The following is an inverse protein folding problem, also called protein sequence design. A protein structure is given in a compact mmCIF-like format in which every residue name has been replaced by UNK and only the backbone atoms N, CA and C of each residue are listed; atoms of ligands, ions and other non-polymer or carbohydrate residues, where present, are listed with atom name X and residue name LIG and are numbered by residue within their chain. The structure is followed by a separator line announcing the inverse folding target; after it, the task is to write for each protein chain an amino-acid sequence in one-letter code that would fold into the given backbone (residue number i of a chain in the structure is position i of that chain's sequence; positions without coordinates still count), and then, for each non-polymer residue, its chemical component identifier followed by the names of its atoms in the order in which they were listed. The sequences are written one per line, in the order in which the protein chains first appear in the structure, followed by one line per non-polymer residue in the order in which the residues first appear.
data_IF_355351143970
#
_entry.id   IF_355351143970
#
_cell.length_a   1.000
_cell.length_b   1.000
_cell.length_c   1.000
_cell.angle_alpha   90.00
_cell.angle_beta   90.00
_cell.angle_gamma   90.00
#
_symmetry.space_group_name_H-M   'P 1'
#
loop_
_entity.id
_entity.type
_entity.pdbx_description
1 polymer ?
#
# COMPACT_ATOMS: atom_id res chain seq x y z
N UNK A 1 -2.26 -13.10 2.08
CA UNK A 1 -3.09 -13.16 3.03
C UNK A 1 -4.48 -12.64 1.90
N UNK A 2 -5.25 -13.58 2.29
CA UNK A 2 -6.76 -13.59 1.37
C UNK A 2 -7.11 -12.17 1.07
N UNK A 3 -8.22 -12.40 0.84
CA UNK A 3 -9.37 -10.91 1.39
C UNK A 3 -10.02 -10.75 2.40
N UNK A 4 -10.20 -9.89 3.07
CA UNK A 4 -11.48 -9.96 3.88
C UNK A 4 -12.51 -10.51 3.73
N UNK A 5 -13.37 -11.08 4.61
CA UNK A 5 -14.90 -11.16 4.59
C UNK A 5 -15.58 -10.32 4.36
N UNK A 6 -16.65 -10.51 3.90
CA UNK A 6 -17.99 -9.32 3.65
C UNK A 6 -18.09 -8.35 4.01
N UNK A 7 -18.05 -8.61 5.65
CA UNK A 7 -18.20 -7.65 6.74
C UNK A 7 -16.81 -7.11 7.12
N UNK A 8 -15.98 -7.02 5.86
CA UNK A 8 -14.52 -6.65 6.62
C UNK A 8 -13.62 -7.29 7.21
N UNK A 9 -13.87 -8.39 7.68
CA UNK A 9 -12.65 -8.71 8.51
C UNK A 9 -11.97 -9.59 8.54
N UNK A 10 -11.28 -10.08 8.93
CA UNK A 10 -9.88 -11.18 9.05
C UNK A 10 -9.97 -11.96 9.96
N UNK A 11 -10.32 -12.91 10.08
CA UNK A 11 -10.84 -13.95 11.15
C UNK A 11 -11.78 -12.76 12.07
N UNK A 12 -11.10 -12.89 13.47
CA UNK A 12 -11.88 -12.39 14.54
C UNK A 12 -11.63 -10.17 14.43
N UNK A 13 -10.89 -10.13 13.61
CA UNK A 13 -10.22 -8.59 13.44
C UNK A 13 -10.72 -8.07 12.79
N UNK A 14 -10.83 -6.63 12.30
CA UNK A 14 -11.50 -5.72 11.33
C UNK A 14 -13.01 -5.64 11.61
N UNK A 15 -13.56 -5.58 10.18
CA UNK A 15 -15.02 -4.72 10.53
C UNK A 15 -14.85 -3.64 10.56
N UNK A 16 -16.35 -2.91 10.30
CA UNK A 16 -16.98 -1.38 10.93
C UNK A 16 -17.65 -1.03 12.16
N UNK A 17 -16.73 -0.66 12.78
CA UNK A 17 -17.35 -0.43 14.05
C UNK A 17 -17.65 1.48 14.19
N UNK A 18 -18.18 1.62 13.26
CA UNK A 18 -18.51 3.47 13.32
C UNK A 18 -20.23 3.90 13.15
N UNK A 19 -20.00 5.37 13.87
CA UNK A 19 -21.31 5.57 13.86
C UNK A 19 -22.43 5.38 12.50
N UNK A 20 -23.58 5.05 12.93
CA UNK A 20 -24.89 4.40 11.58
C UNK A 20 -24.73 5.74 10.66
N UNK A 21 -24.10 7.05 10.82
CA UNK A 21 -24.05 8.34 10.14
C UNK A 21 -22.67 8.27 9.28
N UNK A 22 -21.64 7.30 9.09
CA UNK A 22 -21.02 7.11 8.55
C UNK A 22 -21.01 6.27 7.84
N UNK A 23 -21.75 5.11 7.78
CA UNK A 23 -22.21 4.34 7.27
C UNK A 23 -21.73 4.04 5.30
N UNK A 24 -23.01 5.36 5.25
CA UNK A 24 -23.51 5.30 3.88
C UNK A 24 -22.10 5.58 3.11
N UNK A 25 -21.04 6.74 3.70
CA UNK A 25 -19.64 7.08 3.22
C UNK A 25 -19.05 5.48 2.71
N UNK A 26 -18.66 5.48 3.96
CA UNK A 26 -17.85 4.05 3.51
C UNK A 26 -18.52 2.83 2.90
N UNK A 27 -19.60 2.37 2.68
CA UNK A 27 -20.09 1.52 1.50
C UNK A 27 -20.27 2.22 0.18
N UNK A 28 -19.93 3.55 -0.17
CA UNK A 28 -20.00 3.83 -1.65
C UNK A 28 -17.82 4.11 -1.75
N UNK A 29 -17.14 4.24 -0.73
CA UNK A 29 -15.69 4.32 -0.44
C UNK A 29 -15.72 3.26 -1.38
N UNK A 30 -16.36 1.92 -0.47
CA UNK A 30 -15.93 0.29 -1.13
C UNK A 30 -16.39 0.32 -2.67
N UNK A 31 -17.39 0.43 -2.87
CA UNK A 31 -17.92 0.53 -4.81
C UNK A 31 -17.10 0.88 -5.14
N UNK A 32 -16.87 2.36 -5.14
CA UNK A 32 -16.03 3.12 -5.73
C UNK A 32 -14.57 2.80 -5.91
N UNK A 33 -13.79 2.39 -4.80
CA UNK A 33 -12.14 1.30 -4.85
C UNK A 33 -12.56 0.43 -5.63
N UNK A 34 -13.85 -0.62 -5.59
CA UNK A 34 -13.75 -2.12 -6.42
C UNK A 34 -13.71 -1.61 -7.95
N UNK A 35 -14.49 -1.07 -8.31
CA UNK A 35 -14.78 -0.25 -9.61
C UNK A 35 -13.44 0.59 -10.30
N UNK A 36 -12.79 1.03 -9.53
CA UNK A 36 -11.50 1.88 -10.25
C UNK A 36 -10.51 1.02 -9.56
N UNK A 37 -10.08 -0.53 -8.90
CA UNK A 37 -9.34 -1.30 -9.43
C UNK A 37 -9.63 -2.41 -10.11
N UNK A 38 -10.50 -2.46 -10.63
CA UNK A 38 -11.01 -3.28 -11.74
C UNK A 38 -10.59 -2.46 -12.84
N UNK A 39 -10.76 -1.23 -13.18
CA UNK A 39 -10.75 -0.54 -14.35
C UNK A 39 -9.26 -0.44 -14.76
N UNK A 40 -8.52 -1.08 -16.07
CA UNK A 40 -6.93 -0.91 -16.46
C UNK A 40 -6.42 0.16 -16.18
N UNK A 41 -7.24 1.43 -16.73
CA UNK A 41 -6.81 2.89 -17.16
C UNK A 41 -6.45 3.22 -15.92
N UNK A 42 -7.46 3.40 -14.93
CA UNK A 42 -6.93 3.67 -13.51
C UNK A 42 -5.87 3.14 -12.94
N UNK A 43 -5.56 2.13 -12.65
CA UNK A 43 -4.24 0.90 -12.63
C UNK A 43 -2.33 1.51 -13.40
N UNK A 44 -3.31 1.92 -14.82
CA UNK A 44 -2.09 2.56 -15.52
C UNK A 44 -1.54 3.82 -15.26
N UNK A 45 -2.88 4.89 -14.80
CA UNK A 45 -2.06 6.10 -13.90
C UNK A 45 -1.22 6.00 -13.10
N UNK A 46 -2.38 5.31 -12.01
CA UNK A 46 -1.32 4.69 -10.85
C UNK A 46 -0.46 4.44 -10.98
N UNK A 47 0.53 3.31 -11.86
CA UNK A 47 1.38 2.66 -12.16
C UNK A 47 2.53 3.91 -12.83
N UNK A 48 1.88 4.88 -13.72
CA UNK A 48 2.42 6.15 -14.36
C UNK A 48 3.01 6.97 -12.85
N UNK A 49 2.15 7.18 -12.31
CA UNK A 49 2.85 8.02 -10.88
C UNK A 49 3.24 7.61 -10.19
N UNK A 50 3.55 6.08 -9.57
CA UNK A 50 4.50 5.60 -8.83
C UNK A 50 5.63 5.82 -9.54
N UNK A 51 5.57 5.56 -10.69
CA UNK A 51 7.22 5.61 -11.45
C UNK A 51 7.77 6.80 -11.74
N UNK A 52 6.97 7.63 -12.33
CA UNK A 52 7.64 9.36 -12.63
C UNK A 52 7.25 10.16 -11.74
N UNK A 53 6.65 10.31 -11.00
CA UNK A 53 6.33 11.01 -9.57
C UNK A 53 6.95 10.71 -8.27
N UNK A 54 6.45 9.18 -7.34
CA UNK A 54 6.75 8.55 -6.42
C UNK A 54 8.25 7.80 -6.71
N UNK A 55 8.88 7.57 -7.73
CA UNK A 55 10.62 7.22 -8.12
C UNK A 55 10.13 5.78 -7.70
N UNK A 56 9.28 4.95 -8.36
CA UNK A 56 8.99 3.67 -7.88
C UNK A 56 9.94 3.25 -9.50
N UNK A 57 10.30 1.57 -9.27
CA UNK A 57 10.89 1.04 -7.98
C UNK A 57 11.59 1.30 -7.16
N UNK A 58 11.70 1.46 -6.03
CA UNK A 58 12.52 1.37 -4.72
C UNK A 58 13.61 0.18 -4.95
N UNK A 59 15.39 0.73 -4.56
CA UNK A 59 16.02 0.01 -4.95
C UNK A 59 15.98 -1.41 -3.40
N UNK A 60 16.20 -2.34 -3.64
CA UNK A 60 17.14 -3.13 -2.56
C UNK A 60 18.22 -3.18 -2.35
N UNK A 61 18.99 -2.91 -1.24
CA UNK A 61 19.92 -2.57 -0.49
C UNK A 61 20.87 -3.62 0.29
N UNK A 62 21.58 -4.26 -0.09
CA UNK A 62 22.54 -5.13 0.50
C UNK A 62 23.85 -4.26 1.54
N UNK A 63 23.52 -4.32 2.75
CA UNK A 63 24.38 -3.52 3.85
C UNK A 63 25.57 -4.88 4.43
N UNK A 64 26.68 -5.32 3.47
CA UNK A 64 27.51 -5.84 3.77
C UNK A 64 28.39 -5.61 5.25
N UNK A 65 28.73 -4.47 5.64
CA UNK A 65 29.11 -3.89 7.00
C UNK A 65 28.28 -4.28 8.08
N UNK A 66 26.85 -4.05 8.02
CA UNK A 66 26.33 -4.16 9.48
C UNK A 66 26.01 -5.95 9.23
N UNK A 67 25.62 -6.69 7.78
CA UNK A 67 25.68 -7.92 7.45
C UNK A 67 26.71 -8.56 8.29
N UNK A 68 27.50 -8.20 8.11
CA UNK A 68 28.92 -8.97 9.00
C UNK A 68 29.26 -8.82 10.18
N UNK A 69 28.39 -7.89 10.83
CA UNK A 69 28.58 -7.14 11.77
C UNK A 69 27.76 -8.31 12.78
N UNK A 70 26.41 -8.83 12.42
CA UNK A 70 25.26 -9.51 12.48
C UNK A 70 25.35 -10.87 12.33
N UNK A 71 26.22 -11.12 11.64
CA UNK A 71 26.65 -12.83 11.09
C UNK A 71 25.30 -13.10 10.24
N UNK A 72 24.63 -12.00 9.28
CA UNK A 72 23.15 -12.47 8.47
C UNK A 72 23.60 -11.83 6.91
N UNK A 73 22.77 -12.13 6.07
CA UNK A 73 22.77 -11.41 5.22
C UNK A 73 21.46 -10.39 4.85
N UNK A 74 21.97 -9.20 5.38
CA UNK A 74 20.84 -7.97 5.49
C UNK A 74 20.76 -7.48 3.86
N UNK A 75 19.85 -6.86 3.78
CA UNK A 75 19.42 -6.02 2.74
C UNK A 75 17.84 -5.35 3.42
N UNK A 76 18.15 -4.21 2.38
CA UNK A 76 17.10 -2.93 2.85
C UNK A 76 16.05 -2.56 1.38
N UNK A 77 14.93 -2.29 2.07
CA UNK A 77 13.34 -1.97 0.72
C UNK A 77 14.04 -0.73 1.14
N UNK A 78 14.66 0.17 0.07
CA UNK A 78 14.69 1.66 0.14
C UNK A 78 13.34 2.21 0.22
N UNK A 79 12.41 2.09 0.49
CA UNK A 79 11.27 2.49 0.47
C UNK A 79 11.60 4.75 1.17
N UNK A 80 12.85 4.94 1.51
CA UNK A 80 13.34 6.06 2.13
C UNK A 80 13.44 7.17 0.93
N UNK A 81 14.02 6.59 -0.19
CA UNK A 81 14.03 6.46 -1.30
C UNK A 81 13.25 7.02 -2.55
N UNK A 82 11.49 6.93 -2.33
CA UNK A 82 10.01 7.20 -2.54
C UNK A 82 10.15 8.45 -2.49
N UNK A 83 9.92 9.97 -3.47
CA UNK A 83 9.17 11.18 -3.09
C UNK A 83 8.47 11.14 -1.50
N UNK A 84 9.10 12.38 -1.06
CA UNK A 84 8.58 12.41 0.15
C UNK A 84 9.17 11.92 1.14
N UNK A 85 9.91 10.69 1.07
CA UNK A 85 10.91 10.10 2.04
C UNK A 85 10.54 9.50 2.69
N UNK A 86 8.87 8.63 2.31
CA UNK A 86 8.42 7.39 2.91
C UNK A 86 7.32 6.29 2.10
N UNK A 87 7.36 5.51 2.49
CA UNK A 87 6.14 4.64 1.57
C UNK A 87 5.28 4.98 1.35
N UNK A 88 4.55 5.83 2.91
CA UNK A 88 3.03 6.79 2.80
C UNK A 88 2.92 6.96 1.40
N UNK A 89 3.35 7.87 0.57
CA UNK A 89 2.95 8.46 -1.06
C UNK A 89 2.44 7.15 -1.95
N UNK A 90 3.17 6.22 -1.34
CA UNK A 90 2.05 4.88 -2.12
C UNK A 90 0.72 5.26 -2.45
N UNK A 91 0.59 4.72 -0.55
CA UNK A 91 -1.29 4.96 -0.57
C UNK A 91 -2.00 6.69 -1.04
N UNK A 92 -1.40 6.99 -0.87
CA UNK A 92 -1.59 8.73 -1.18
C UNK A 92 -2.09 8.89 -2.71
N UNK A 93 -1.12 8.49 -3.08
CA UNK A 93 -1.72 8.35 -4.65
C UNK A 93 -2.85 7.19 -5.30
N UNK A 94 -2.93 6.45 -4.51
CA UNK A 94 -3.76 5.49 -4.86
C UNK A 94 -3.78 3.73 -4.01
#
# INVERSE_FOLDING_TARGET
MGEPDAAGRFGRFGGRYIPETLMPACIELEAAFREAWADPAFRAELDGLLQGYAGRPSPVTECHRMGEELGIRLLLKREDLNHTGSHKINNVLG
#
